data_IF_373942223669
#
_entry.id   IF_373942223669
#
_cell.length_a   1.000
_cell.length_b   1.000
_cell.length_c   1.000
_cell.angle_alpha   90.00
_cell.angle_beta   90.00
_cell.angle_gamma   90.00
#
_symmetry.space_group_name_H-M   'P 1'
#
loop_
_entity.id
_entity.type
_entity.pdbx_description
1 polymer ?
#
# COMPACT_ATOMS: atom_id res chain seq x y z
N UNK A 1 5.96 -10.50 31.51
CA UNK A 1 5.58 -9.06 30.71
C UNK A 1 5.40 -8.82 29.58
N UNK A 2 4.36 -7.53 30.36
CA UNK A 2 3.61 -6.87 28.46
C UNK A 2 4.04 -5.89 27.96
N UNK A 3 4.47 -5.69 26.96
CA UNK A 3 4.86 -4.62 25.96
C UNK A 3 3.24 -3.38 26.00
N UNK A 4 3.49 -2.10 26.16
CA UNK A 4 2.67 -1.02 26.29
C UNK A 4 1.52 -1.33 24.80
N UNK A 5 0.80 -1.39 24.60
CA UNK A 5 -0.04 -1.61 23.37
C UNK A 5 -0.05 -0.61 22.29
N UNK A 6 0.14 0.61 23.20
CA UNK A 6 0.70 2.17 22.26
C UNK A 6 2.24 1.86 21.46
N UNK A 7 3.02 1.27 21.97
CA UNK A 7 4.17 0.85 21.42
C UNK A 7 3.91 -0.08 20.56
N UNK A 8 3.73 -1.14 20.26
CA UNK A 8 3.25 -2.41 19.62
C UNK A 8 2.50 -1.83 18.41
N UNK A 9 1.69 -0.73 18.88
CA UNK A 9 1.21 -0.31 17.92
C UNK A 9 1.64 0.53 16.73
N UNK A 10 3.08 1.95 17.04
CA UNK A 10 3.39 2.23 16.76
C UNK A 10 4.65 1.26 15.55
N UNK A 11 4.64 0.14 15.89
CA UNK A 11 6.08 -0.57 15.80
C UNK A 11 5.12 -1.04 14.26
N UNK A 12 4.01 -1.44 15.23
CA UNK A 12 3.04 -2.11 13.54
C UNK A 12 2.73 -0.94 12.44
N UNK A 13 2.20 0.18 12.93
CA UNK A 13 2.31 0.84 12.00
C UNK A 13 3.53 1.10 10.91
N UNK A 14 4.71 1.38 11.60
CA UNK A 14 5.82 1.63 11.06
C UNK A 14 6.40 0.25 9.86
N UNK A 15 6.15 -0.99 10.59
CA UNK A 15 6.10 -1.96 9.60
C UNK A 15 5.39 -2.24 8.63
N UNK A 16 4.17 -2.03 8.57
CA UNK A 16 3.16 -1.55 7.16
C UNK A 16 3.33 -0.57 6.33
N UNK A 17 4.08 0.47 6.92
CA UNK A 17 4.48 1.68 5.80
C UNK A 17 4.03 1.63 4.85
N UNK A 18 5.26 0.47 4.22
CA UNK A 18 6.16 0.76 2.68
C UNK A 18 5.13 -0.36 2.03
N UNK A 19 4.60 -1.92 2.97
CA UNK A 19 3.77 -2.39 2.41
C UNK A 19 2.34 -1.88 1.94
N UNK A 20 1.49 -0.73 2.59
CA UNK A 20 0.76 -0.07 1.71
C UNK A 20 1.01 0.79 0.24
N UNK A 21 2.23 0.90 -0.06
CA UNK A 21 2.55 1.62 -1.26
C UNK A 21 2.77 0.14 -1.79
N UNK A 22 3.22 -0.65 -1.91
CA UNK A 22 3.70 -2.05 -3.00
C UNK A 22 1.95 -2.55 -2.99
N UNK A 23 1.01 -2.68 -1.86
CA UNK A 23 -0.64 -3.14 -2.08
C UNK A 23 -0.93 -2.13 -2.94
N UNK A 24 -0.98 -1.06 -2.88
CA UNK A 24 -1.65 0.19 -3.78
C UNK A 24 -1.65 0.29 -5.18
N UNK A 25 0.13 -0.27 -5.39
CA UNK A 25 0.57 -0.30 -7.00
C UNK A 25 -0.03 -1.27 -7.43
N UNK A 26 -0.08 -2.39 -6.66
CA UNK A 26 -0.27 -3.39 -6.98
C UNK A 26 -2.04 -3.92 -7.33
N UNK A 27 -2.56 -3.40 -6.09
CA UNK A 27 -3.80 -3.50 -6.69
C UNK A 27 -4.40 -2.47 -8.03
N UNK A 28 -3.78 -0.72 -7.96
CA UNK A 28 -3.85 -0.48 -8.71
C UNK A 28 -3.60 -0.34 -10.22
N UNK A 29 -3.41 -1.53 -10.16
CA UNK A 29 -2.93 -2.28 -11.83
C UNK A 29 -4.16 -2.32 -12.59
N UNK A 30 -5.39 -2.78 -12.15
CA UNK A 30 -7.08 -2.52 -12.36
C UNK A 30 -7.12 -1.16 -11.86
N UNK A 31 -7.82 -0.04 -13.19
CA UNK A 31 -7.95 1.27 -12.66
C UNK A 31 -9.34 1.23 -11.35
N UNK A 32 -9.32 1.99 -10.75
CA UNK A 32 -10.31 1.97 -9.46
C UNK A 32 -10.06 3.37 -8.61
N UNK A 33 -11.09 3.91 -7.88
CA UNK A 33 -11.16 4.82 -6.99
C UNK A 33 -10.46 4.41 -5.78
N UNK A 34 -10.42 5.50 -5.37
CA UNK A 34 -9.59 5.84 -4.19
C UNK A 34 -10.28 5.31 -2.55
N UNK A 35 -11.50 5.41 -2.95
CA UNK A 35 -12.39 4.51 -1.99
C UNK A 35 -12.75 3.14 -1.51
N UNK A 36 -12.90 2.47 -3.04
CA UNK A 36 -12.36 1.18 -3.41
C UNK A 36 -11.31 0.43 -2.87
N UNK A 37 -9.75 1.32 -3.33
CA UNK A 37 -8.87 1.22 -2.76
C UNK A 37 -8.60 0.49 -1.34
N UNK A 38 -9.45 1.63 -0.52
CA UNK A 38 -9.63 1.47 0.80
C UNK A 38 -10.26 0.40 1.69
N UNK A 39 -10.98 -0.19 0.90
CA UNK A 39 -12.08 -0.95 1.10
C UNK A 39 -11.44 -2.54 0.76
N UNK A 40 -10.68 -2.41 -0.20
CA UNK A 40 -9.50 -3.62 -0.80
C UNK A 40 -8.69 -4.16 0.13
N UNK A 41 -8.18 -2.47 0.90
CA UNK A 41 -6.80 -2.97 1.43
C UNK A 41 -7.51 -3.71 2.63
N UNK A 42 -8.39 -3.02 3.75
CA UNK A 42 -8.98 -2.80 4.28
C UNK A 42 -9.50 -4.76 4.76
N UNK A 43 -10.22 -5.23 3.58
CA UNK A 43 -10.46 -6.56 3.33
C UNK A 43 -9.32 -7.61 3.94
N UNK A 44 -8.38 -7.14 2.77
CA UNK A 44 -7.03 -8.08 3.16
C UNK A 44 -6.32 -7.94 4.35
N UNK A 45 -6.75 -7.11 5.07
CA UNK A 45 -5.78 -7.05 6.71
C UNK A 45 -4.82 -6.09 6.24
N UNK A 46 -4.84 -5.36 5.42
CA UNK A 46 -3.75 -3.52 5.22
C UNK A 46 -4.17 -2.87 5.74
N UNK A 47 -4.19 -2.61 7.39
CA UNK A 47 -5.11 -1.35 7.56
C UNK A 47 -4.68 -0.22 7.27
N UNK A 48 -5.48 0.88 6.82
CA UNK A 48 -4.82 2.31 6.27
C UNK A 48 -5.71 3.19 6.27
N UNK A 49 -6.22 3.89 6.88
CA UNK A 49 -7.19 5.61 6.88
C UNK A 49 -6.75 5.95 5.84
N UNK A 50 -8.00 6.84 5.44
CA UNK A 50 -8.42 7.46 4.43
C UNK A 50 -7.40 9.05 4.59
N UNK A 51 -7.10 9.38 5.54
CA UNK A 51 -5.86 10.81 5.86
C UNK A 51 -4.59 10.07 5.80
N UNK A 52 -4.39 8.88 5.53
CA UNK A 52 -3.04 8.48 5.01
C UNK A 52 -3.17 8.15 3.92
N UNK A 53 -3.71 7.39 2.84
CA UNK A 53 -4.00 6.90 1.73
C UNK A 53 -4.03 8.11 0.96
N UNK A 54 -4.94 9.16 1.04
CA UNK A 54 -5.25 9.97 -0.30
C UNK A 54 -4.12 10.39 0.03
N UNK A 55 -3.12 11.19 0.63
CA UNK A 55 -1.79 11.87 0.54
C UNK A 55 -1.18 10.62 -0.38
N UNK A 56 -0.78 9.85 0.21
CA UNK A 56 0.20 8.79 -0.67
C UNK A 56 -0.39 8.50 -1.46
N UNK A 57 -1.41 8.08 -2.20
CA UNK A 57 -1.98 8.30 -3.57
C UNK A 57 -1.53 9.89 -4.72
N UNK A 58 -1.90 10.88 -4.07
CA UNK A 58 -0.90 12.33 -4.22
C UNK A 58 0.35 12.09 -4.89
N UNK A 59 0.90 11.55 -4.01
CA UNK A 59 2.27 11.43 -3.66
C UNK A 59 2.82 10.54 -4.67
N UNK A 60 2.21 9.73 -4.94
CA UNK A 60 2.51 8.22 -6.14
C UNK A 60 2.11 8.84 -7.32
N UNK A 61 1.38 9.61 -7.61
CA UNK A 61 0.83 10.17 -8.84
C UNK A 61 2.08 11.60 -9.22
N UNK A 62 2.28 12.20 -8.16
CA UNK A 62 3.58 13.00 -8.47
C UNK A 62 4.63 12.24 -8.97
N UNK A 63 5.43 11.67 -7.88
CA UNK A 63 6.51 9.87 -8.80
C UNK A 63 6.07 9.65 -10.09
N UNK A 64 5.14 10.23 -10.29
CA UNK A 64 4.88 9.17 -11.97
C UNK A 64 4.35 7.18 -11.51
N UNK A 65 4.15 7.44 -10.46
CA UNK A 65 4.08 6.08 -10.44
C UNK A 65 2.63 5.38 -10.85
N UNK A 66 1.40 6.52 -10.04
CA UNK A 66 0.05 6.66 -10.42
C UNK A 66 -0.05 7.62 -12.04
N UNK A 67 -1.37 7.25 -12.60
CA UNK A 67 -1.91 8.05 -13.22
C UNK A 67 -3.66 7.91 -12.94
N UNK A 68 -3.96 9.12 -13.29
CA UNK A 68 -5.38 9.79 -12.34
C UNK A 68 -5.99 10.48 -13.96
N UNK A 69 -7.42 9.70 -13.51
CA UNK A 69 -9.01 10.30 -14.42
C UNK A 69 -9.64 10.48 -13.40
N UNK A 70 -10.72 12.08 -13.87
CA UNK A 70 -11.92 12.30 -13.39
C UNK A 70 -12.86 11.35 -14.32
N UNK A 71 -14.35 10.76 -13.68
CA UNK A 71 -15.08 10.10 -14.05
C UNK A 71 -15.90 11.25 -14.08
N UNK A 72 -16.49 12.08 -15.02
CA UNK A 72 -17.96 13.17 -14.92
C UNK A 72 -19.08 12.54 -15.31
N UNK A 73 -19.00 11.05 -15.74
CA UNK A 73 -20.48 11.01 -16.08
C UNK A 73 -21.52 10.77 -14.69
N UNK A 74 -20.77 10.81 -13.79
CA UNK A 74 -22.07 10.79 -12.46
C UNK A 74 -22.03 12.50 -11.95
N UNK A 75 -23.40 12.39 -11.46
CA UNK A 75 -23.43 13.94 -10.98
C UNK A 75 -22.56 14.61 -9.85
N UNK A 76 -21.34 13.75 -9.18
CA UNK A 76 -20.08 13.95 -8.56
C UNK A 76 -19.31 13.63 -8.98
N UNK A 77 -18.54 14.00 -9.30
CA UNK A 77 -17.51 13.42 -10.31
C UNK A 77 -16.16 12.76 -9.77
N UNK A 78 -15.68 11.74 -9.47
CA UNK A 78 -14.72 10.86 -8.81
C UNK A 78 -13.96 10.80 -9.85
N UNK A 79 -12.32 10.71 -8.79
CA UNK A 79 -10.99 10.06 -9.42
C UNK A 79 -10.68 9.07 -9.50
N UNK A 80 -10.11 8.91 -10.50
CA UNK A 80 -10.05 7.48 -10.22
C UNK A 80 -8.57 7.12 -10.65
N UNK A 81 -7.72 5.90 -9.97
CA UNK A 81 -6.24 6.10 -10.07
C UNK A 81 -6.23 4.45 -11.09
N UNK A 82 -4.91 4.56 -11.65
CA UNK A 82 -4.40 3.15 -11.89
C UNK A 82 -2.60 3.19 -11.82
N UNK A 83 -2.22 2.31 -12.10
CA UNK A 83 -0.38 1.99 -11.89
C UNK A 83 0.17 2.23 -12.89
N UNK A 84 0.89 2.88 -13.62
CA UNK A 84 1.51 3.36 -14.78
C UNK A 84 2.52 2.30 -14.80
N UNK A 85 3.14 2.50 -16.37
CA UNK A 85 4.06 1.50 -16.52
C UNK A 85 5.41 1.13 -15.20
N UNK A 86 5.86 2.70 -14.89
CA UNK A 86 7.17 2.81 -13.92
C UNK A 86 6.40 2.33 -12.90
N UNK A 87 5.40 2.81 -11.95
CA UNK A 87 4.60 2.08 -11.04
C UNK A 87 4.55 0.69 -10.91
N UNK A 88 4.48 -0.09 -12.10
CA UNK A 88 4.32 -2.04 -12.70
C UNK A 88 5.94 -2.08 -11.58
N UNK A 89 6.71 -1.51 -12.67
CA UNK A 89 8.12 -1.89 -12.24
C UNK A 89 8.82 -1.77 -11.22
N UNK A 90 8.19 -0.75 -10.21
CA UNK A 90 8.86 -0.70 -8.79
C UNK A 90 7.94 -1.19 -8.09
N UNK A 91 6.25 -1.97 -8.31
CA UNK A 91 5.63 -2.89 -7.69
C UNK A 91 6.49 -4.05 -7.51
N UNK A 92 6.95 -4.65 -8.70
CA UNK A 92 8.17 -6.15 -9.11
C UNK A 92 9.27 -5.84 -8.13
N UNK A 93 9.77 -4.67 -8.11
CA UNK A 93 11.08 -4.33 -7.39
C UNK A 93 10.92 -4.65 -5.57
N UNK A 94 10.04 -3.82 -5.66
CA UNK A 94 9.75 -3.72 -4.32
C UNK A 94 8.98 -5.40 -3.83
N UNK A 95 8.32 -5.80 -4.23
CA UNK A 95 7.71 -7.14 -4.22
C UNK A 95 8.65 -8.36 -4.18
N UNK A 96 10.26 -7.93 -5.09
CA UNK A 96 11.10 -8.93 -4.84
C UNK A 96 12.36 -9.09 -3.40
N UNK A 97 12.42 -7.58 -3.30
CA UNK A 97 13.15 -7.18 -2.10
C UNK A 97 12.34 -7.70 -1.23
N UNK A 98 10.55 -7.34 -0.57
CA UNK A 98 10.13 -7.86 0.20
C UNK A 98 10.13 -9.42 0.91
N UNK A 99 10.20 -10.28 -0.45
CA UNK A 99 10.38 -11.73 -0.40
C UNK A 99 12.02 -12.05 0.28
N UNK A 100 12.92 -11.33 -0.40
CA UNK A 100 14.30 -11.29 0.17
C UNK A 100 14.54 -10.57 1.97
N UNK A 101 13.31 -9.68 2.27
CA UNK A 101 13.53 -9.80 3.41
C UNK A 101 12.78 -11.14 4.20
N UNK A 102 11.93 -11.35 4.22
CA UNK A 102 11.50 -12.58 4.62
C UNK A 102 11.93 -13.61 4.72
N UNK A 103 12.28 -13.81 3.64
CA UNK A 103 13.46 -14.90 3.68
C UNK A 103 14.64 -14.76 5.09
N UNK A 104 15.62 -13.58 4.53
CA UNK A 104 16.28 -13.31 5.92
C UNK A 104 15.40 -13.19 7.45
N UNK A 105 14.75 -13.17 7.68
CA UNK A 105 13.56 -12.80 8.61
C UNK A 105 13.82 -14.45 9.16
N UNK A 106 13.29 -15.31 8.24
CA UNK A 106 12.74 -16.56 8.31
C UNK A 106 14.29 -17.25 9.24
N UNK A 107 15.27 -17.40 7.65
CA UNK A 107 16.59 -17.42 8.28
C UNK A 107 16.78 -16.45 10.27
N UNK A 108 16.72 -15.96 10.41
CA UNK A 108 16.96 -15.14 11.56
C UNK A 108 16.23 -15.95 12.93
N UNK A 109 15.04 -15.93 12.37
CA UNK A 109 13.86 -16.65 13.40
C UNK A 109 14.05 -18.43 13.94
N UNK A 110 14.72 -18.72 13.12
CA UNK A 110 14.62 -20.18 12.63
C UNK A 110 15.07 -21.03 14.27
N UNK A 111 16.18 -20.46 15.04
CA UNK A 111 16.28 -21.56 16.33
C UNK A 111 15.23 -20.98 16.78
N UNK A 112 14.50 -20.13 17.35
CA UNK A 112 13.53 -19.08 18.11
C UNK A 112 12.01 -19.94 18.55
N UNK A 113 12.00 -20.74 17.19
CA UNK A 113 10.63 -21.05 17.56
C UNK A 113 10.68 -22.52 18.15
#
# INVERSE_FOLDING_TARGET
>A
MTTDPDIIAGHLQELRRGTVVLAALVVLREPGYGYALLESLTDQGIAVDANTLYPLLRRLEKQGLLTSEWNTEEARPRKFYRTSEDGARLADDLMTDWRRLDASLRTLTKDLT
#
